data_IF_526189087128
#
_entry.id   IF_526189087128
#
_cell.length_a   1.000
_cell.length_b   1.000
_cell.length_c   1.000
_cell.angle_alpha   90.00
_cell.angle_beta   90.00
_cell.angle_gamma   90.00
#
_symmetry.space_group_name_H-M   'P 1'
#
loop_
_entity.id
_entity.type
_entity.pdbx_description
1 polymer ?
#
# COMPACT_ATOMS: atom_id res chain seq x y z
N UNK A 1 -3.50 9.07 15.32
CA UNK A 1 -2.78 9.78 13.93
C UNK A 1 -2.36 10.83 13.73
N UNK A 2 -3.44 12.08 15.07
CA UNK A 2 -3.61 13.31 14.94
C UNK A 2 -2.30 13.60 15.91
N UNK A 3 -1.75 12.84 17.32
CA UNK A 3 -0.55 13.24 18.20
C UNK A 3 0.73 13.32 17.26
N UNK A 4 0.78 12.62 16.14
CA UNK A 4 2.32 12.14 15.72
C UNK A 4 2.65 13.51 14.84
N UNK A 5 1.43 13.67 14.18
CA UNK A 5 1.51 15.30 13.37
C UNK A 5 1.77 16.43 14.32
N UNK A 6 1.02 16.30 15.73
CA UNK A 6 1.90 17.35 16.00
C UNK A 6 2.57 17.62 16.82
N UNK A 7 3.65 16.37 17.22
CA UNK A 7 4.60 16.46 17.67
C UNK A 7 5.82 16.71 16.63
N UNK A 8 5.47 16.36 15.21
CA UNK A 8 6.71 16.59 13.95
C UNK A 8 6.49 18.31 13.73
N UNK A 9 5.07 18.31 13.52
CA UNK A 9 5.16 20.29 12.88
C UNK A 9 5.56 21.32 13.54
N UNK A 10 5.54 20.94 15.04
CA UNK A 10 6.00 22.00 16.02
C UNK A 10 4.70 22.98 16.38
N UNK A 11 4.54 24.13 17.17
CA UNK A 11 3.06 24.17 18.22
C UNK A 11 2.33 25.65 17.64
N UNK A 12 3.34 25.55 16.20
CA UNK A 12 2.25 27.28 15.65
C UNK A 12 1.57 27.00 14.32
N UNK A 13 1.44 24.86 13.70
CA UNK A 13 0.69 24.88 12.67
C UNK A 13 -0.58 24.32 13.17
N UNK A 14 -2.01 25.12 13.36
CA UNK A 14 -3.25 24.69 13.72
C UNK A 14 -3.46 23.73 12.70
N UNK A 15 -2.99 22.58 12.57
CA UNK A 15 -3.77 21.66 11.79
C UNK A 15 -5.45 21.47 11.84
N UNK A 16 -6.01 22.77 11.41
CA UNK A 16 -7.64 22.54 10.95
C UNK A 16 -7.92 21.41 10.15
N UNK A 17 -8.32 20.35 10.73
CA UNK A 17 -8.58 19.21 9.53
C UNK A 17 -9.82 19.50 9.64
N UNK A 18 -10.63 20.40 8.66
CA UNK A 18 -11.98 20.43 7.66
C UNK A 18 -12.78 19.50 7.67
N UNK A 19 -13.69 19.01 8.74
CA UNK A 19 -14.62 17.09 8.45
C UNK A 19 -14.96 17.24 7.04
N UNK A 20 -15.49 18.38 6.38
CA UNK A 20 -16.03 18.09 5.19
C UNK A 20 -15.03 17.48 3.88
N UNK A 21 -13.97 18.04 3.93
CA UNK A 21 -13.13 17.20 3.30
C UNK A 21 -12.60 16.09 3.70
N UNK A 22 -12.54 15.45 5.05
CA UNK A 22 -12.70 14.37 5.46
C UNK A 22 -13.90 13.39 5.03
N UNK A 23 -14.84 13.81 4.82
CA UNK A 23 -16.38 13.63 4.71
C UNK A 23 -16.48 12.92 3.07
N UNK A 24 -15.71 14.46 2.30
CA UNK A 24 -15.79 14.01 1.13
C UNK A 24 -14.87 13.21 0.52
N UNK A 25 -13.67 12.88 1.05
CA UNK A 25 -12.58 11.72 0.87
C UNK A 25 -13.05 10.30 1.07
N UNK A 26 -13.89 10.05 2.36
CA UNK A 26 -14.39 9.03 2.48
C UNK A 26 -15.68 8.80 1.25
N UNK A 27 -16.72 9.65 1.48
CA UNK A 27 -17.26 9.38 0.07
C UNK A 27 -16.94 8.89 -1.11
N UNK A 28 -15.95 9.61 -1.71
CA UNK A 28 -15.29 9.34 -2.61
C UNK A 28 -14.59 7.92 -3.17
N UNK A 29 -14.49 7.34 -1.80
CA UNK A 29 -14.13 5.88 -1.94
C UNK A 29 -14.80 5.43 -1.69
N UNK A 30 -15.92 5.35 -0.20
CA UNK A 30 -17.22 4.78 -0.32
C UNK A 30 -18.33 4.23 -1.11
N UNK A 31 -18.36 5.49 -1.86
CA UNK A 31 -19.62 5.27 -3.00
C UNK A 31 -19.23 4.21 -4.31
N UNK A 32 -18.25 4.52 -4.82
CA UNK A 32 -17.62 3.31 -6.08
C UNK A 32 -17.67 1.68 -5.55
N UNK A 33 -16.85 1.65 -4.35
CA UNK A 33 -17.16 0.20 -3.30
C UNK A 33 -18.24 0.01 -3.10
N UNK A 34 -19.44 0.67 -2.77
CA UNK A 34 -21.25 0.50 -2.68
C UNK A 34 -21.96 -0.27 -4.05
N UNK A 35 -21.33 0.71 -4.70
CA UNK A 35 -21.82 0.28 -6.23
C UNK A 35 -20.79 -1.06 -6.62
N UNK A 36 -19.77 -1.19 -7.07
CA UNK A 36 -18.72 -2.02 -7.28
C UNK A 36 -19.74 -3.71 -6.47
N UNK A 37 -19.99 -3.33 -5.00
CA UNK A 37 -20.50 -4.88 -4.62
C UNK A 37 -21.75 -5.06 -4.67
N UNK A 38 -22.84 -4.03 -5.05
CA UNK A 38 -24.34 -4.45 -5.66
C UNK A 38 -24.07 -4.47 -7.14
N UNK A 39 -23.44 -4.23 -7.78
CA UNK A 39 -23.33 -4.77 -9.34
C UNK A 39 -22.63 -6.24 -8.97
N UNK A 40 -21.76 -7.15 -8.03
CA UNK A 40 -20.94 -7.94 -7.73
C UNK A 40 -22.60 -9.16 -7.42
N UNK A 41 -23.19 -7.95 -6.67
CA UNK A 41 -24.54 -9.37 -5.57
C UNK A 41 -25.37 -9.08 -6.85
N UNK A 42 -26.10 -8.56 -7.39
CA UNK A 42 -27.24 -8.34 -8.23
C UNK A 42 -26.90 -8.59 -9.94
N UNK A 43 -25.31 -8.53 -10.03
CA UNK A 43 -25.07 -8.59 -11.75
C UNK A 43 -24.00 -10.23 -11.92
N UNK A 44 -23.83 -10.83 -10.76
CA UNK A 44 -21.88 -11.68 -10.90
C UNK A 44 -21.45 -12.39 -12.33
N UNK A 45 -22.31 -12.11 -13.14
CA UNK A 45 -21.73 -12.98 -14.34
C UNK A 45 -21.25 -11.49 -15.31
N UNK A 46 -21.93 -10.02 -15.37
CA UNK A 46 -21.71 -9.11 -15.50
C UNK A 46 -20.05 -8.57 -14.88
N UNK A 47 -20.05 -8.99 -13.59
CA UNK A 47 -19.19 -8.67 -12.52
C UNK A 47 -17.65 -9.51 -12.98
N UNK A 48 -18.20 -10.51 -13.18
CA UNK A 48 -16.82 -11.42 -13.99
C UNK A 48 -16.57 -11.37 -14.97
N UNK A 49 -17.14 -11.38 -16.07
CA UNK A 49 -16.99 -10.61 -17.42
C UNK A 49 -16.14 -9.52 -17.26
N UNK A 50 -16.52 -8.20 -16.57
CA UNK A 50 -15.46 -7.22 -16.38
C UNK A 50 -14.57 -7.24 -15.51
N UNK A 51 -14.59 -7.92 -14.68
CA UNK A 51 -13.32 -7.89 -13.23
C UNK A 51 -11.74 -8.62 -14.00
N UNK A 52 -11.51 -9.07 -15.13
CA UNK A 52 -10.20 -9.33 -15.94
C UNK A 52 -9.80 -7.50 -16.52
N UNK A 53 -10.79 -7.21 -17.57
CA UNK A 53 -10.40 -6.27 -18.45
C UNK A 53 -9.87 -4.48 -17.56
N UNK A 54 -10.91 -4.89 -16.49
CA UNK A 54 -10.59 -3.85 -14.96
C UNK A 54 -9.56 -3.74 -14.58
N UNK A 55 -9.20 -5.11 -13.89
CA UNK A 55 -7.95 -5.07 -13.46
C UNK A 55 -6.77 -4.58 -14.76
N UNK A 56 -6.97 -5.24 -15.89
CA UNK A 56 -5.48 -4.50 -16.54
C UNK A 56 -5.84 -3.10 -16.85
N UNK A 57 -6.95 -2.53 -17.02
CA UNK A 57 -7.08 -0.66 -17.06
C UNK A 57 -6.83 -0.70 -15.65
N UNK A 58 -6.64 -0.89 -14.51
CA UNK A 58 -6.61 -0.44 -13.50
C UNK A 58 -4.76 -0.12 -13.23
N UNK A 59 -4.30 -1.35 -13.21
CA UNK A 59 -2.91 -1.76 -13.36
C UNK A 59 -1.79 -0.89 -14.42
N UNK A 60 -2.68 -0.54 -15.86
CA UNK A 60 -2.06 0.09 -16.83
C UNK A 60 -2.57 1.82 -16.68
N UNK A 61 -3.90 2.13 -16.41
CA UNK A 61 -3.38 3.34 -15.64
C UNK A 61 -2.93 3.63 -13.97
N UNK A 62 -2.62 2.86 -13.33
CA UNK A 62 -1.69 3.39 -11.80
C UNK A 62 -0.48 3.53 -12.42
N UNK A 63 -0.09 2.50 -13.62
CA UNK A 63 2.07 2.86 -14.23
C UNK A 63 1.64 3.60 -14.68
N UNK A 64 0.80 4.17 -15.46
CA UNK A 64 1.12 5.21 -16.50
C UNK A 64 1.31 6.57 -15.57
N UNK A 65 0.47 6.48 -14.44
CA UNK A 65 0.07 7.71 -13.30
C UNK A 65 1.70 7.71 -12.43
N UNK A 66 2.14 6.91 -12.25
CA UNK A 66 3.09 6.53 -11.53
C UNK A 66 4.50 6.88 -12.53
N UNK A 67 4.74 6.62 -13.70
CA UNK A 67 5.88 7.13 -14.38
C UNK A 67 5.65 8.44 -14.60
N UNK A 68 4.34 8.90 -14.88
CA UNK A 68 4.68 10.31 -15.16
C UNK A 68 4.46 11.17 -13.84
N UNK A 69 4.09 10.44 -12.76
CA UNK A 69 4.67 11.27 -11.27
C UNK A 69 6.46 11.26 -11.25
N UNK A 70 7.21 9.74 -11.51
CA UNK A 70 8.47 9.77 -11.60
C UNK A 70 9.06 11.01 -12.77
N UNK A 71 8.83 10.85 -13.87
CA UNK A 71 9.24 12.27 -14.87
C UNK A 71 8.97 13.20 -14.26
N UNK A 72 7.71 13.91 -13.87
CA UNK A 72 7.87 15.14 -13.10
C UNK A 72 8.74 15.76 -12.42
N UNK A 73 9.09 14.55 -11.54
CA UNK A 73 9.83 15.35 -9.92
C UNK A 73 11.10 14.48 -10.13
N UNK A 74 11.44 14.18 -11.46
CA UNK A 74 13.12 13.72 -11.55
C UNK A 74 14.24 14.88 -10.87
N UNK A 75 14.27 15.96 -10.90
CA UNK A 75 14.94 16.74 -10.45
C UNK A 75 14.83 16.61 -8.87
N UNK A 76 13.92 16.40 -8.64
CA UNK A 76 13.78 16.47 -6.83
C UNK A 76 14.33 15.34 -6.35
N UNK A 77 14.12 14.11 -6.67
CA UNK A 77 13.93 12.73 -6.10
C UNK A 77 14.74 12.50 -5.53
N UNK A 78 16.16 12.61 -5.88
CA UNK A 78 17.27 12.75 -5.29
C UNK A 78 17.37 13.29 -3.62
N UNK A 79 17.10 14.09 -4.09
CA UNK A 79 16.63 15.35 -2.27
C UNK A 79 15.93 14.53 -1.59
N UNK A 80 14.38 14.39 -2.34
CA UNK A 80 13.68 13.41 -1.26
C UNK A 80 14.14 12.23 -0.84
N UNK A 81 14.92 11.71 -1.84
CA UNK A 81 15.32 10.44 -0.82
C UNK A 81 16.55 10.51 -0.05
N UNK A 82 16.92 11.82 -0.07
CA UNK A 82 17.90 12.00 1.29
C UNK A 82 17.53 12.42 1.93
N UNK A 83 16.42 12.59 1.91
CA UNK A 83 16.03 13.05 3.10
C UNK A 83 14.74 12.44 4.32
N UNK A 84 14.10 11.62 3.29
CA UNK A 84 13.02 10.53 3.91
C UNK A 84 13.30 9.12 3.39
N UNK A 85 14.16 8.92 2.77
CA UNK A 85 14.48 7.40 2.50
C UNK A 85 14.75 6.92 3.14
N UNK A 86 15.77 6.91 4.29
CA UNK A 86 16.10 5.53 5.34
C UNK A 86 14.80 5.35 6.06
N UNK A 87 14.13 7.01 6.44
CA UNK A 87 13.04 6.19 7.41
C UNK A 87 11.77 5.49 6.69
N UNK A 88 11.64 6.03 5.57
CA UNK A 88 10.30 5.37 4.64
C UNK A 88 10.66 3.79 4.18
N UNK A 89 12.27 3.33 3.90
CA UNK A 89 12.36 2.45 3.87
C UNK A 89 12.44 1.53 4.81
N UNK A 90 12.95 2.08 6.13
CA UNK A 90 12.96 0.63 7.25
C UNK A 90 11.14 0.76 7.52
N UNK A 91 10.29 1.92 8.04
CA UNK A 91 9.12 1.71 7.87
C UNK A 91 8.16 0.59 6.62
N UNK A 92 8.68 0.62 5.58
CA UNK A 92 7.60 -0.19 4.77
C UNK A 92 8.53 -1.89 5.20
N UNK A 93 10.02 -1.75 5.35
CA UNK A 93 10.54 -3.04 5.96
C UNK A 93 10.00 -3.91 6.91
N UNK A 94 10.03 -2.71 7.99
CA UNK A 94 9.58 -3.70 9.40
C UNK A 94 7.92 -3.89 9.40
N UNK A 95 7.04 -3.57 8.33
CA UNK A 95 5.73 -3.44 8.30
C UNK A 95 5.71 -4.32 7.79
N UNK A 96 6.69 -4.80 6.68
CA UNK A 96 6.66 -6.39 5.54
C UNK A 96 7.20 -7.60 6.76
N UNK A 97 8.32 -6.98 7.35
CA UNK A 97 9.00 -7.98 8.27
C UNK A 97 8.11 -8.48 9.62
N UNK A 98 7.27 -7.67 10.23
CA UNK A 98 6.70 -8.01 11.05
C UNK A 98 5.47 -8.25 10.73
N UNK A 99 4.81 -8.20 9.54
CA UNK A 99 3.71 -8.67 9.25
C UNK A 99 3.61 -9.78 8.95
N UNK A 100 4.94 -10.53 8.76
CA UNK A 100 5.22 -11.92 8.69
C UNK A 100 5.47 -12.23 9.51
N UNK A 101 6.45 -11.90 10.65
CA UNK A 101 6.97 -12.75 11.98
C UNK A 101 5.96 -12.54 12.91
N UNK A 102 5.26 -12.21 13.46
CA UNK A 102 3.98 -11.74 14.68
C UNK A 102 3.28 -12.69 14.15
N UNK A 103 2.62 -13.24 12.67
CA UNK A 103 1.38 -14.18 12.68
C UNK A 103 2.31 -15.71 12.50
N UNK A 104 3.24 -15.20 11.85
CA UNK A 104 4.44 -17.26 12.01
C UNK A 104 4.33 -17.49 13.42
N UNK A 105 5.22 -16.36 14.07
CA UNK A 105 5.06 -16.87 16.05
C UNK A 105 3.79 -16.95 16.40
N UNK A 106 2.80 -16.44 15.94
CA UNK A 106 1.31 -16.57 16.75
C UNK A 106 1.16 -18.16 16.42
N UNK A 107 1.20 -18.69 15.70
CA UNK A 107 1.18 -20.13 15.28
C UNK A 107 0.02 -20.20 14.35
N UNK A 108 0.25 -18.89 13.42
CA UNK A 108 -0.80 -18.86 12.28
C UNK A 108 -0.42 -19.44 11.11
N UNK A 109 -1.23 -20.54 9.98
CA UNK A 109 -0.67 -21.12 8.98
C UNK A 109 0.03 -20.21 7.79
N UNK A 110 1.04 -20.54 7.20
CA UNK A 110 2.64 -19.99 6.47
C UNK A 110 1.49 -19.11 5.87
N UNK A 111 0.26 -19.66 4.46
CA UNK A 111 -0.62 -18.99 3.80
C UNK A 111 -0.82 -17.74 4.42
N UNK A 112 -1.59 -17.48 5.53
CA UNK A 112 -2.17 -16.56 6.58
C UNK A 112 -1.37 -15.28 6.74
N UNK A 113 0.00 -16.09 7.37
CA UNK A 113 1.02 -15.13 7.67
C UNK A 113 2.08 -14.28 6.38
N UNK A 114 1.91 -15.18 5.33
CA UNK A 114 2.45 -14.27 3.90
C UNK A 114 1.30 -13.07 3.96
N UNK A 115 -0.18 -13.43 3.46
CA UNK A 115 -1.50 -12.81 3.23
C UNK A 115 -1.41 -11.28 4.11
N UNK A 116 -0.96 -11.34 5.57
CA UNK A 116 -0.31 -10.37 6.90
C UNK A 116 0.11 -9.34 6.19
N UNK A 117 1.58 -10.20 6.13
CA UNK A 117 3.01 -9.42 5.40
C UNK A 117 2.44 -8.09 4.52
N UNK A 118 1.69 -8.73 3.11
CA UNK A 118 1.11 -7.58 2.36
C UNK A 118 0.10 -7.03 2.58
N UNK A 119 -0.70 -7.40 3.64
CA UNK A 119 -1.54 -6.54 4.10
C UNK A 119 -1.33 -5.31 5.05
N UNK A 120 -0.25 -5.58 6.03
CA UNK A 120 0.67 -5.12 6.59
C UNK A 120 1.57 -4.14 5.94
N UNK A 121 2.46 -4.35 5.00
CA UNK A 121 3.14 -3.84 4.23
C UNK A 121 3.15 -3.00 3.10
N UNK A 122 1.75 -3.07 2.53
CA UNK A 122 1.01 -2.18 1.14
C UNK A 122 0.11 -1.67 2.06
N UNK A 123 0.53 -0.72 1.95
CA UNK A 123 -0.86 0.78 2.01
C UNK A 123 -0.88 1.30 0.60
N UNK A 124 -1.78 2.26 0.88
CA UNK A 124 -3.01 3.02 -0.20
C UNK A 124 -2.15 3.92 -0.09
N UNK A 125 -0.72 4.51 -0.24
CA UNK A 125 -0.12 5.64 -0.61
C UNK A 125 -0.50 6.72 -1.51
N UNK A 126 -1.53 6.86 -2.47
CA UNK A 126 -2.71 7.52 -3.11
C UNK A 126 -3.62 7.80 -1.96
N UNK A 127 -4.07 7.26 -1.41
CA UNK A 127 -5.16 8.42 -0.80
C UNK A 127 -4.07 9.11 0.61
N UNK A 128 -3.07 8.48 0.81
CA UNK A 128 -2.35 9.80 1.79
C UNK A 128 -1.92 10.87 1.21
N UNK A 129 -1.19 10.59 -0.39
CA UNK A 129 -1.01 11.84 -0.93
C UNK A 129 -2.16 12.96 -1.35
N UNK A 130 -3.52 11.83 -1.47
CA UNK A 130 -4.88 12.94 -2.01
C UNK A 130 -4.89 13.86 -0.48
N UNK A 131 -5.10 12.93 0.48
CA UNK A 131 -5.24 13.81 2.06
C UNK A 131 -4.26 14.63 1.93
N UNK A 132 -2.81 14.40 2.00
CA UNK A 132 -1.50 15.74 2.05
C UNK A 132 -2.13 16.61 1.31
N UNK A 133 -2.10 16.63 0.09
CA UNK A 133 -2.14 17.32 -1.30
C UNK A 133 -3.91 18.62 -1.13
N UNK A 134 -4.90 17.55 -0.78
CA UNK A 134 -6.27 18.55 -1.03
C UNK A 134 -6.53 18.97 0.35
N UNK A 135 -6.38 17.61 1.60
CA UNK A 135 -6.92 18.15 2.99
C UNK A 135 -6.17 19.25 3.93
N UNK A 136 -4.93 18.97 3.70
CA UNK A 136 -3.74 19.40 4.20
C UNK A 136 -3.14 20.71 3.51
N UNK A 137 -3.19 21.03 2.23
CA UNK A 137 -2.52 21.78 1.47
C UNK A 137 -1.11 21.91 1.34
N UNK A 138 -0.42 20.43 1.97
CA UNK A 138 1.16 20.35 2.02
C UNK A 138 1.86 19.19 1.20
N UNK A 139 2.54 19.76 0.47
CA UNK A 139 3.45 19.18 -0.81
C UNK A 139 4.62 18.32 -0.17
N UNK A 140 5.18 18.72 1.21
CA UNK A 140 6.11 18.69 2.06
C UNK A 140 5.41 17.17 2.65
N UNK A 141 4.08 17.07 3.28
CA UNK A 141 3.71 15.94 3.27
C UNK A 141 3.37 14.56 2.58
N UNK A 142 3.31 15.35 1.53
CA UNK A 142 2.84 14.23 0.42
C UNK A 142 4.16 13.60 0.31
N UNK A 143 5.08 14.26 0.16
CA UNK A 143 6.82 13.44 -0.29
C UNK A 143 7.10 12.32 0.36
N UNK A 144 7.03 12.09 1.91
CA UNK A 144 6.94 10.76 2.51
C UNK A 144 6.32 9.67 1.93
N UNK A 145 5.05 9.80 1.83
CA UNK A 145 4.00 9.09 1.03
C UNK A 145 4.60 8.55 -0.49
N UNK A 146 5.02 9.63 -1.05
CA UNK A 146 5.42 8.78 -2.52
C UNK A 146 6.73 8.38 -2.70
N UNK A 147 7.48 8.26 -1.83
CA UNK A 147 8.94 7.98 -1.56
C UNK A 147 8.73 6.46 -0.85
N UNK A 148 7.42 6.39 0.28
CA UNK A 148 7.10 5.00 0.60
C UNK A 148 6.50 4.53 -0.70
N UNK A 149 5.86 4.93 -1.55
CA UNK A 149 5.57 3.84 -2.50
C UNK A 149 6.68 3.39 -3.29
N UNK A 150 7.28 3.67 -3.45
CA UNK A 150 8.46 3.46 -4.12
C UNK A 150 9.44 2.02 -3.29
N UNK A 151 9.25 2.32 -2.89
CA UNK A 151 10.00 1.44 -1.67
C UNK A 151 9.15 0.39 -1.41
N UNK A 152 7.80 0.53 -1.22
CA UNK A 152 6.57 -0.53 -1.00
C UNK A 152 6.78 -1.28 -2.04
N UNK A 153 6.73 -1.19 -3.03
CA UNK A 153 6.52 -1.93 -4.49
C UNK A 153 7.89 -2.91 -4.63
N UNK A 154 9.14 -2.35 -4.47
CA UNK A 154 10.40 -2.98 -4.61
C UNK A 154 10.43 -3.95 -3.22
N UNK A 155 9.94 -3.37 -2.40
CA UNK A 155 10.07 -4.50 -1.16
C UNK A 155 9.26 -5.39 -1.17
N UNK A 156 8.25 -5.04 -1.36
CA UNK A 156 6.93 -6.06 -1.78
C UNK A 156 7.16 -7.07 -2.56
N UNK A 157 7.58 -6.69 -4.19
CA UNK A 157 7.86 -7.75 -4.78
C UNK A 157 8.92 -8.41 -4.55
N UNK A 158 10.21 -8.10 -3.73
CA UNK A 158 11.08 -8.58 -3.11
C UNK A 158 10.91 -9.85 -2.00
N UNK A 159 10.18 -8.99 -1.10
CA UNK A 159 9.78 -10.10 0.03
C UNK A 159 8.84 -10.97 -0.71
N UNK A 160 7.70 -10.86 -2.13
CA UNK A 160 7.36 -12.15 -2.63
C UNK A 160 7.69 -13.10 -3.29
N UNK A 161 8.91 -12.84 -3.91
CA UNK A 161 9.31 -13.80 -4.40
C UNK A 161 10.12 -14.58 -3.61
N UNK A 162 10.95 -13.95 -2.23
CA UNK A 162 11.42 -14.92 -0.93
C UNK A 162 10.66 -16.14 -0.43
N UNK A 163 9.53 -15.53 -0.33
CA UNK A 163 7.89 -16.08 0.58
C UNK A 163 7.47 -17.02 -0.58
N UNK A 164 7.60 -16.98 -1.44
CA UNK A 164 7.05 -17.22 -2.77
C UNK A 164 8.46 -19.20 -2.85
N UNK A 165 9.43 -18.52 -2.84
CA UNK A 165 10.46 -19.32 -3.37
C UNK A 165 10.32 -20.56 -2.33
N UNK A 166 10.20 -19.74 -0.64
CA UNK A 166 10.73 -20.29 0.37
C UNK A 166 9.48 -21.48 0.56
N UNK A 167 8.55 -21.13 -0.24
CA UNK A 167 6.77 -22.00 0.00
C UNK A 167 6.79 -23.66 -1.27
N UNK A 168 7.78 -23.11 -2.31
CA UNK A 168 8.29 -24.29 -3.18
C UNK A 168 9.06 -25.75 -2.79
N UNK A 169 9.98 -25.35 -1.78
CA UNK A 169 10.94 -26.22 -1.04
C UNK A 169 10.16 -27.02 0.43
N UNK A 170 9.00 -26.09 0.90
CA UNK A 170 8.32 -26.93 1.64
C UNK A 170 8.16 -27.82 1.21
N UNK A 171 7.23 -27.52 0.18
CA UNK A 171 6.06 -28.51 -0.36
C UNK A 171 6.63 -29.86 -0.85
N UNK A 172 8.07 -29.57 -1.72
CA UNK A 172 8.90 -30.72 -2.17
C UNK A 172 9.22 -31.18 -1.00
N UNK A 173 10.11 -31.04 0.18
CA UNK A 173 10.42 -31.98 1.25
C UNK A 173 9.06 -32.61 1.59
N UNK A 174 8.13 -31.92 1.84
CA UNK A 174 6.81 -32.70 2.14
C UNK A 174 6.45 -33.97 1.57
N UNK A 175 6.21 -33.89 0.40
CA UNK A 175 6.28 -34.86 -0.25
C UNK A 175 7.18 -35.79 -1.14
N UNK A 176 8.38 -35.74 -0.28
CA UNK A 176 9.90 -36.75 -1.14
C UNK A 176 9.03 -37.57 1.10
N UNK A 177 9.09 -36.75 2.27
CA UNK A 177 8.52 -37.26 3.09
C UNK A 177 7.71 -38.44 3.28
N UNK A 178 6.57 -38.19 2.79
CA UNK A 178 4.99 -38.54 2.31
C UNK A 178 5.38 -40.15 1.47
N UNK A 179 6.46 -40.32 0.62
CA UNK A 179 6.89 -41.28 -0.73
C UNK A 179 7.77 -41.98 0.16
N UNK A 180 8.52 -42.20 1.22
CA UNK A 180 8.78 -42.91 2.22
C UNK A 180 8.08 -43.86 3.73
#
# INVERSE_FOLDING_TARGET
MSLSILHFLGENTEVNIPIEKITQTFLMIFIPVCIGMLIRNTLPNLAQAISKPMRLLTITLLTLIFLIAVVREQSNIISYFANVGIATCLLCFSGLFLGYVIPFLAGVPEKQARACTFEIGIHNTGIAITIALSVLGSTAIAIPAGVYSIFMYVLATLFGFILTRRGSYLIQARNTEASH
#
